data_IF_628685012700
#
_entry.id   IF_628685012700
#
_cell.length_a   1.000
_cell.length_b   1.000
_cell.length_c   1.000
_cell.angle_alpha   90.00
_cell.angle_beta   90.00
_cell.angle_gamma   90.00
#
_symmetry.space_group_name_H-M   'P 1'
#
loop_
_entity.id
_entity.type
_entity.pdbx_description
1 polymer ?
#
# COMPACT_ATOMS: atom_id res chain seq x y z
N UNK A 1 10.73 -0.04 -20.10
CA UNK A 1 10.71 0.88 -19.14
C UNK A 1 9.89 -0.06 -17.93
N UNK A 2 9.84 0.40 -16.95
CA UNK A 2 9.28 -0.67 -16.53
C UNK A 2 8.33 0.70 -15.18
N UNK A 3 7.11 0.93 -14.67
CA UNK A 3 6.43 1.42 -14.31
C UNK A 3 6.71 0.92 -12.59
N UNK A 4 6.37 2.00 -12.08
CA UNK A 4 6.71 2.28 -11.17
C UNK A 4 5.69 2.11 -10.18
N UNK A 5 5.04 1.26 -9.22
CA UNK A 5 3.67 1.36 -8.82
C UNK A 5 4.36 1.17 -7.16
N UNK A 6 3.00 2.19 -6.33
CA UNK A 6 3.51 2.13 -5.01
C UNK A 6 1.41 1.94 -4.27
N UNK A 7 1.43 0.84 -3.98
CA UNK A 7 0.26 0.49 -3.06
C UNK A 7 0.19 1.06 -1.69
N UNK A 8 -0.39 2.05 -1.64
CA UNK A 8 -0.60 2.92 -0.34
C UNK A 8 -1.56 1.91 0.59
N UNK A 9 -1.81 1.30 1.86
CA UNK A 9 -2.80 0.32 2.45
C UNK A 9 -3.15 1.35 3.81
N UNK A 10 -4.50 1.48 4.37
CA UNK A 10 -4.53 1.63 5.66
C UNK A 10 -4.28 1.60 6.74
N UNK A 11 -4.26 -0.41 6.71
CA UNK A 11 -3.47 -1.22 7.37
C UNK A 11 -4.17 -1.19 8.54
N UNK A 12 -5.72 -0.80 8.75
CA UNK A 12 -6.29 -0.99 10.01
C UNK A 12 -6.76 -2.22 9.79
N UNK A 13 -7.54 -2.71 9.54
CA UNK A 13 -8.58 -3.84 9.30
C UNK A 13 -8.00 -5.27 9.48
N UNK A 14 -6.51 -5.29 8.84
CA UNK A 14 -5.92 -6.59 9.27
C UNK A 14 -5.33 -6.67 10.34
N UNK A 15 -5.55 -5.09 11.20
CA UNK A 15 -4.56 -5.28 12.24
C UNK A 15 -5.76 -5.89 13.81
N UNK A 16 -6.92 -5.44 13.42
CA UNK A 16 -8.04 -5.24 14.31
C UNK A 16 -9.02 -6.49 14.30
N UNK A 17 -9.06 -7.13 12.56
CA UNK A 17 -10.16 -8.35 12.47
C UNK A 17 -9.58 -9.23 11.90
N UNK A 18 -9.54 -10.59 12.98
CA UNK A 18 -8.74 -11.79 12.46
C UNK A 18 -9.30 -12.58 11.54
N UNK A 19 -11.13 -12.33 11.07
CA UNK A 19 -11.65 -12.42 9.73
C UNK A 19 -10.34 -12.06 8.37
N UNK A 20 -10.61 -10.73 8.66
CA UNK A 20 -9.84 -9.62 7.35
C UNK A 20 -8.52 -10.48 7.86
N UNK A 21 -7.73 -10.13 8.82
CA UNK A 21 -6.22 -10.92 8.62
C UNK A 21 -6.19 -12.25 8.45
N UNK A 22 -6.64 -13.47 8.37
CA UNK A 22 -7.07 -14.61 7.71
C UNK A 22 -7.13 -14.71 5.91
N UNK A 23 -7.94 -13.40 5.63
CA UNK A 23 -8.41 -13.56 4.22
C UNK A 23 -6.95 -13.23 3.69
N UNK A 24 -6.10 -12.01 4.12
CA UNK A 24 -5.19 -11.16 3.78
C UNK A 24 -3.83 -11.69 4.65
N UNK A 25 -3.65 -12.81 4.59
CA UNK A 25 -2.27 -12.81 5.40
C UNK A 25 -1.22 -11.74 5.42
N UNK A 26 -1.18 -11.14 3.62
CA UNK A 26 0.06 -10.54 3.44
C UNK A 26 -0.35 -9.13 3.36
N UNK A 27 -1.40 -8.98 3.93
CA UNK A 27 -2.45 -7.29 3.83
C UNK A 27 -2.87 -7.20 2.65
N UNK A 28 -3.77 -6.46 2.49
CA UNK A 28 -4.61 -6.04 1.31
C UNK A 28 -3.33 -5.76 0.09
N UNK A 29 -2.72 -4.11 0.85
CA UNK A 29 -1.81 -4.30 -0.41
C UNK A 29 -0.36 -4.75 -0.55
N UNK A 30 0.39 -5.76 0.17
CA UNK A 30 1.08 -6.61 0.26
C UNK A 30 0.57 -7.93 -0.70
N UNK A 31 -0.78 -7.98 -0.82
CA UNK A 31 -1.35 -9.11 -1.23
C UNK A 31 -1.61 -8.38 -3.11
N UNK A 32 -1.84 -7.15 -3.37
CA UNK A 32 -1.63 -6.87 -4.60
C UNK A 32 -0.19 -6.35 -5.07
N UNK A 33 0.32 -6.03 -4.04
CA UNK A 33 2.11 -5.65 -4.91
C UNK A 33 2.65 -6.88 -4.96
N UNK A 34 2.59 -8.10 -4.14
CA UNK A 34 2.65 -9.22 -4.82
C UNK A 34 2.74 -9.85 -6.21
N UNK A 35 1.40 -9.72 -5.96
CA UNK A 35 0.91 -9.99 -7.31
C UNK A 35 1.27 -9.14 -8.53
N UNK A 36 1.45 -7.56 -8.47
CA UNK A 36 2.03 -7.11 -9.50
C UNK A 36 3.22 -7.25 -9.88
N UNK A 37 3.90 -7.45 -9.00
CA UNK A 37 5.58 -7.82 -9.00
C UNK A 37 5.84 -9.01 -10.45
N UNK A 38 4.64 -10.14 -10.54
CA UNK A 38 5.06 -10.82 -11.20
C UNK A 38 4.70 -10.50 -12.59
N UNK A 39 3.88 -9.40 -13.11
CA UNK A 39 4.10 -9.04 -14.28
C UNK A 39 5.43 -8.41 -14.88
N UNK A 40 5.48 -8.77 -15.75
CA UNK A 40 6.56 -8.22 -16.97
C UNK A 40 5.94 -6.64 -17.02
N UNK A 41 7.37 -5.58 -16.79
CA UNK A 41 7.31 -4.16 -16.91
C UNK A 41 6.20 -3.41 -15.83
N UNK A 42 6.49 -4.33 -14.55
CA UNK A 42 5.95 -3.59 -13.67
C UNK A 42 7.12 -3.97 -12.49
N UNK A 43 7.19 -3.05 -11.25
CA UNK A 43 7.76 -2.70 -10.09
C UNK A 43 6.69 -2.40 -8.50
N UNK A 44 6.88 -2.98 -8.32
CA UNK A 44 5.38 -2.65 -7.15
C UNK A 44 6.34 -2.83 -6.18
N UNK A 45 6.12 -1.32 -4.92
CA UNK A 45 6.13 -1.70 -3.71
C UNK A 45 4.61 -1.25 -2.80
N UNK A 46 5.08 -1.52 -1.30
CA UNK A 46 3.63 -1.59 -0.60
C UNK A 46 4.29 -0.51 0.78
N UNK A 47 3.67 0.56 0.99
CA UNK A 47 3.63 1.30 2.16
C UNK A 47 1.89 1.12 2.95
N UNK A 48 2.18 1.66 3.98
CA UNK A 48 0.65 2.24 5.03
C UNK A 48 0.86 3.31 5.64
N UNK A 49 -0.68 3.55 6.06
CA UNK A 49 -0.82 4.83 7.08
C UNK A 49 0.33 4.92 8.21
N UNK A 50 0.77 3.69 9.03
CA UNK A 50 1.74 3.70 10.03
C UNK A 50 3.42 3.95 9.90
N UNK A 51 3.02 3.94 8.76
CA UNK A 51 4.59 4.16 7.94
C UNK A 51 5.16 5.90 7.98
N UNK A 52 6.45 6.36 8.74
CA UNK A 52 6.43 7.80 8.40
C UNK A 52 6.35 8.70 7.11
N UNK A 53 5.71 10.04 7.28
CA UNK A 53 5.02 10.62 6.15
C UNK A 53 4.11 9.72 5.32
N UNK A 54 3.35 8.75 6.23
CA UNK A 54 2.35 7.76 5.37
C UNK A 54 3.06 6.77 4.47
N UNK A 55 4.32 6.56 4.93
CA UNK A 55 5.36 5.69 3.65
C UNK A 55 5.29 7.04 2.34
N UNK A 56 4.45 7.99 2.39
CA UNK A 56 4.63 9.10 0.78
C UNK A 56 5.62 10.38 0.77
N UNK A 57 6.52 10.05 1.46
CA UNK A 57 7.97 11.08 1.06
C UNK A 57 7.78 11.56 0.20
N UNK A 58 8.16 12.87 0.21
CA UNK A 58 8.28 13.52 -1.77
C UNK A 58 9.16 12.80 -2.34
N UNK A 59 10.49 12.06 -2.03
CA UNK A 59 11.26 11.35 -2.85
C UNK A 59 10.57 10.56 -3.32
N UNK A 60 9.47 9.72 -2.75
CA UNK A 60 8.52 8.24 -2.81
C UNK A 60 7.57 8.40 -3.66
N UNK A 61 7.27 9.98 -4.11
CA UNK A 61 6.06 10.08 -4.86
C UNK A 61 6.93 10.68 -5.71
N UNK A 62 7.81 10.83 -5.65
CA UNK A 62 8.79 11.30 -7.65
C UNK A 62 9.67 10.17 -8.03
N UNK A 63 9.00 9.02 -7.25
CA UNK A 63 9.08 7.89 -7.66
C UNK A 63 8.41 6.99 -7.91
N UNK A 64 7.49 7.68 -8.06
CA UNK A 64 5.90 6.85 -7.84
C UNK A 64 5.88 7.19 -9.39
N UNK A 65 5.21 6.27 -10.29
CA UNK A 65 4.91 6.60 -11.57
C UNK A 65 3.01 6.16 -11.21
N UNK A 66 2.65 5.51 -10.74
CA UNK A 66 0.95 5.08 -9.94
C UNK A 66 0.91 4.91 -8.78
N UNK A 67 0.15 5.61 -7.87
CA UNK A 67 -0.27 5.14 -6.49
C UNK A 67 -1.39 4.47 -6.82
N UNK A 68 -1.70 3.41 -5.79
CA UNK A 68 -3.07 2.77 -5.48
C UNK A 68 -2.70 3.01 -4.40
N UNK A 69 -4.76 3.04 -3.88
CA UNK A 69 -5.08 3.88 -2.45
C UNK A 69 -6.14 3.27 -1.98
N UNK A 70 -6.03 2.44 -1.05
CA UNK A 70 -6.96 1.93 -0.59
C UNK A 70 -6.94 2.46 1.05
N UNK A 71 -8.38 2.90 1.33
CA UNK A 71 -8.63 3.29 2.80
C UNK A 71 -10.10 3.38 3.01
N UNK A 72 -10.55 3.25 4.12
CA UNK A 72 -11.80 2.75 5.29
C UNK A 72 -12.09 3.59 6.42
N UNK A 73 -11.30 3.00 7.45
CA UNK A 73 -11.81 3.62 8.73
C UNK A 73 -10.85 4.82 9.27
N UNK A 74 -9.57 5.28 8.85
CA UNK A 74 -8.71 5.61 9.47
C UNK A 74 -8.61 7.07 8.75
N UNK A 75 -9.22 7.20 7.55
CA UNK A 75 -9.10 8.84 6.70
C UNK A 75 -8.73 9.98 7.41
N UNK A 76 -9.24 9.65 8.71
CA UNK A 76 -8.78 11.13 9.79
C UNK A 76 -7.35 11.38 10.22
N UNK A 77 -7.23 10.12 10.29
CA UNK A 77 -5.56 9.90 10.48
C UNK A 77 -4.09 10.44 9.52
N UNK A 78 -4.63 10.52 8.21
CA UNK A 78 -3.85 11.14 7.13
C UNK A 78 -3.63 12.36 7.22
N UNK A 79 -2.32 12.87 7.77
CA UNK A 79 -2.29 14.67 7.78
C UNK A 79 -1.73 14.80 6.49
N UNK A 80 -1.90 16.12 6.32
CA UNK A 80 -1.64 16.90 5.25
C UNK A 80 -0.13 17.30 4.74
#
# INVERSE_FOLDING_TARGET
>A
MTIRVTVWGENVHEQKNKVVAEVYPKTMHGTIAEFLNKEEGITASAVTLQDPEHGMTTAKLAETDVLIWWGHAAHGDVDD
#
